data_IF_605360682995
#
_entry.id   IF_605360682995
#
_cell.length_a   1.000
_cell.length_b   1.000
_cell.length_c   1.000
_cell.angle_alpha   90.00
_cell.angle_beta   90.00
_cell.angle_gamma   90.00
#
_symmetry.space_group_name_H-M   'P 1'
#
loop_
_entity.id
_entity.type
_entity.pdbx_description
1 polymer ?
#
# COMPACT_ATOMS: atom_id res chain seq x y z
N UNK A 1 38.04 70.15 -35.98
CA UNK A 1 37.68 69.52 -34.94
C UNK A 1 36.71 68.67 -34.97
N UNK A 2 37.08 67.56 -34.98
CA UNK A 2 36.14 66.54 -35.60
C UNK A 2 34.79 66.29 -34.32
N UNK A 3 33.40 65.56 -34.97
CA UNK A 3 32.46 65.72 -35.03
C UNK A 3 32.03 64.08 -34.82
N UNK A 4 31.65 63.64 -33.29
CA UNK A 4 31.42 62.33 -33.28
C UNK A 4 30.07 62.15 -32.86
N UNK A 5 29.56 61.02 -33.80
CA UNK A 5 28.28 60.48 -34.09
C UNK A 5 27.82 59.57 -32.64
N UNK A 6 27.08 59.66 -31.64
CA UNK A 6 26.46 58.22 -30.38
C UNK A 6 25.92 57.46 -31.41
N UNK A 7 26.43 56.32 -31.33
CA UNK A 7 25.31 55.19 -31.79
C UNK A 7 24.80 54.97 -30.64
N UNK A 8 22.98 54.90 -31.20
CA UNK A 8 21.86 54.55 -29.98
C UNK A 8 21.53 52.92 -30.11
N UNK A 9 22.32 51.97 -29.40
CA UNK A 9 22.28 51.02 -29.91
C UNK A 9 22.77 49.69 -28.27
N UNK A 10 23.51 50.47 -27.62
CA UNK A 10 23.44 49.72 -26.60
C UNK A 10 22.77 49.25 -25.54
N UNK A 11 22.30 50.28 -24.75
CA UNK A 11 20.85 50.14 -23.82
C UNK A 11 20.19 49.15 -24.03
N UNK A 12 19.12 48.98 -25.03
CA UNK A 12 18.23 48.51 -25.73
C UNK A 12 18.47 46.89 -25.79
N UNK A 13 20.31 46.49 -26.38
CA UNK A 13 20.08 45.18 -26.44
C UNK A 13 20.50 44.52 -24.85
N UNK A 14 20.84 45.43 -23.96
CA UNK A 14 21.24 45.26 -22.28
C UNK A 14 20.15 44.74 -21.58
N UNK A 15 18.61 45.31 -21.36
CA UNK A 15 17.59 45.44 -21.62
C UNK A 15 16.50 44.27 -22.57
N UNK A 16 16.55 44.17 -23.08
CA UNK A 16 15.66 43.32 -23.58
C UNK A 16 17.19 41.66 -23.20
N UNK A 17 18.42 41.32 -23.40
CA UNK A 17 19.06 40.16 -22.52
C UNK A 17 18.54 40.06 -21.45
N UNK A 18 18.14 41.28 -20.49
CA UNK A 18 17.92 40.50 -19.49
C UNK A 18 16.31 40.42 -18.74
N UNK A 19 15.21 41.23 -20.00
CA UNK A 19 14.18 40.16 -20.29
C UNK A 19 13.89 38.95 -20.95
N UNK A 20 14.57 38.49 -21.38
CA UNK A 20 15.02 37.15 -22.14
C UNK A 20 15.20 36.10 -20.94
N UNK A 21 16.42 36.92 -20.21
CA UNK A 21 16.74 35.91 -19.30
C UNK A 21 15.97 35.76 -18.31
N UNK A 22 14.90 36.63 -17.61
CA UNK A 22 14.12 36.95 -16.82
C UNK A 22 12.34 36.01 -17.27
N UNK A 23 12.51 36.16 -18.59
CA UNK A 23 11.38 35.08 -19.48
C UNK A 23 12.13 33.72 -19.31
N UNK A 24 13.34 33.18 -19.63
CA UNK A 24 13.70 31.86 -19.74
C UNK A 24 13.80 31.24 -18.06
N UNK A 25 13.82 32.30 -17.43
CA UNK A 25 13.33 31.64 -15.72
C UNK A 25 12.29 31.74 -15.47
N UNK A 26 11.55 32.25 -16.04
CA UNK A 26 10.12 32.12 -15.43
C UNK A 26 9.34 30.95 -16.05
N UNK A 27 9.74 30.70 -17.47
CA UNK A 27 9.88 29.70 -18.40
C UNK A 27 10.07 28.14 -18.16
N UNK A 28 11.47 28.26 -17.33
CA UNK A 28 12.14 26.96 -16.54
C UNK A 28 11.29 26.95 -15.73
N UNK A 29 10.86 27.82 -14.57
CA UNK A 29 10.32 27.93 -13.65
C UNK A 29 8.62 27.11 -13.73
N UNK A 30 8.03 27.59 -14.76
CA UNK A 30 7.00 27.32 -15.09
C UNK A 30 6.66 26.02 -15.93
N UNK A 31 7.65 24.88 -15.96
CA UNK A 31 7.77 23.53 -16.53
C UNK A 31 8.30 23.08 -15.72
N UNK A 32 8.76 23.11 -14.71
CA UNK A 32 9.16 22.18 -13.51
C UNK A 32 7.91 21.85 -12.47
N UNK A 33 7.75 20.53 -13.54
CA UNK A 33 6.32 19.58 -13.11
C UNK A 33 6.88 19.18 -11.61
N UNK A 34 5.97 19.41 -10.60
CA UNK A 34 6.82 19.07 -9.26
C UNK A 34 6.71 17.37 -9.31
N UNK A 35 5.78 16.52 -9.58
CA UNK A 35 6.05 15.01 -9.64
C UNK A 35 7.51 14.60 -10.77
N UNK A 36 8.34 14.31 -10.68
CA UNK A 36 9.46 13.99 -11.13
C UNK A 36 9.04 12.95 -12.53
N UNK A 37 10.20 12.25 -12.71
CA UNK A 37 10.27 11.48 -14.43
C UNK A 37 9.34 10.39 -13.27
N UNK A 38 8.02 9.56 -13.74
CA UNK A 38 7.41 8.81 -13.40
C UNK A 38 8.14 7.10 -13.67
N UNK A 39 8.96 7.54 -14.57
CA UNK A 39 9.59 6.13 -14.41
C UNK A 39 11.06 6.17 -13.21
N UNK A 40 11.27 6.81 -12.51
CA UNK A 40 12.23 7.12 -11.28
C UNK A 40 11.70 7.52 -10.19
N UNK A 41 10.40 7.77 -10.06
CA UNK A 41 9.62 7.89 -9.01
C UNK A 41 10.16 6.63 -7.47
N UNK A 42 10.08 7.21 -6.68
CA UNK A 42 10.30 5.87 -5.61
C UNK A 42 8.74 5.60 -5.10
N UNK A 43 8.90 4.00 -5.44
CA UNK A 43 7.65 3.38 -5.00
C UNK A 43 7.35 2.94 -3.26
N UNK A 44 6.54 2.18 -3.16
CA UNK A 44 7.04 1.60 -2.00
C UNK A 44 8.15 0.38 -1.75
N UNK A 45 8.51 1.13 -0.45
CA UNK A 45 9.48 0.46 0.36
C UNK A 45 9.59 -0.84 0.22
N UNK A 46 10.49 -1.71 0.09
CA UNK A 46 10.18 -3.44 0.72
C UNK A 46 9.88 -3.41 2.73
N UNK A 47 9.14 -4.57 2.75
CA UNK A 47 8.41 -4.69 4.07
C UNK A 47 9.13 -6.17 4.90
N UNK A 48 9.25 -6.51 6.00
CA UNK A 48 9.61 -8.19 6.37
C UNK A 48 8.87 -8.63 6.28
N UNK A 49 7.67 -8.64 6.21
CA UNK A 49 6.19 -10.16 6.20
C UNK A 49 6.52 -10.05 4.87
N UNK A 50 6.52 -9.04 3.65
CA UNK A 50 6.35 -9.96 2.11
C UNK A 50 7.82 -10.24 2.06
N UNK A 51 8.70 -9.76 1.82
CA UNK A 51 10.29 -10.55 2.13
C UNK A 51 10.14 -11.92 2.43
N UNK A 52 9.34 -12.37 3.70
CA UNK A 52 9.45 -13.55 4.12
C UNK A 52 8.47 -14.44 3.53
N UNK A 53 7.79 -14.08 3.04
CA UNK A 53 6.67 -14.86 2.12
C UNK A 53 7.95 -15.10 0.86
N UNK A 54 8.67 -14.61 0.13
CA UNK A 54 9.41 -14.77 -1.12
C UNK A 54 10.60 -15.75 -0.64
N UNK A 55 11.12 -15.44 0.58
CA UNK A 55 12.12 -16.56 1.22
C UNK A 55 12.11 -18.00 1.45
N UNK A 56 10.59 -17.70 1.66
CA UNK A 56 10.16 -19.17 1.95
C UNK A 56 9.46 -19.88 1.00
N UNK A 57 10.42 -19.27 -0.38
CA UNK A 57 9.73 -20.17 -1.48
C UNK A 57 10.71 -21.33 -1.94
N UNK A 58 10.20 -22.41 -1.78
CA UNK A 58 11.41 -23.69 -2.17
C UNK A 58 11.75 -23.28 -3.57
N UNK A 59 13.04 -23.42 -4.05
CA UNK A 59 13.70 -23.54 -5.18
C UNK A 59 13.45 -25.04 -6.10
N UNK A 60 13.49 -25.06 -7.32
CA UNK A 60 13.28 -26.26 -8.09
C UNK A 60 14.05 -26.40 -8.64
N UNK A 61 14.72 -27.61 -8.85
CA UNK A 61 14.28 -29.21 -8.46
C UNK A 61 14.24 -29.13 -7.00
N UNK A 62 15.82 -28.59 -6.32
CA UNK A 62 15.58 -28.34 -4.97
C UNK A 62 15.34 -27.76 -4.21
N UNK A 63 13.81 -28.26 -3.53
CA UNK A 63 13.24 -28.08 -2.50
C UNK A 63 13.94 -27.62 -0.98
N UNK A 64 14.90 -28.18 -1.34
CA UNK A 64 15.69 -27.63 0.13
C UNK A 64 16.24 -26.38 0.18
N UNK A 65 16.21 -26.03 -0.63
CA UNK A 65 16.76 -24.42 -0.63
C UNK A 65 16.27 -23.20 -1.73
N UNK A 66 15.93 -22.08 -0.67
CA UNK A 66 14.72 -21.17 -1.37
C UNK A 66 15.07 -20.34 -2.46
N UNK A 67 14.23 -20.18 -3.28
CA UNK A 67 14.16 -19.60 -4.71
C UNK A 67 15.20 -18.70 -4.66
N UNK A 68 14.94 -17.62 -4.02
CA UNK A 68 15.23 -15.81 -3.88
C UNK A 68 16.10 -15.87 -2.50
N UNK A 69 17.20 -16.57 -2.58
CA UNK A 69 18.49 -16.21 -1.73
C UNK A 69 18.79 -14.73 -0.91
N UNK A 70 18.76 -13.49 -2.01
CA UNK A 70 18.76 -12.34 -1.24
C UNK A 70 17.76 -12.22 -0.56
N UNK A 71 16.85 -12.21 -0.53
CA UNK A 71 15.49 -12.22 0.58
C UNK A 71 15.98 -12.82 1.84
N UNK A 72 16.32 -14.12 2.18
CA UNK A 72 16.23 -14.64 3.20
C UNK A 72 17.85 -14.13 3.59
N UNK A 73 18.66 -13.59 3.12
CA UNK A 73 20.07 -12.84 3.63
C UNK A 73 19.38 -11.36 3.97
N UNK A 74 18.69 -10.90 3.36
CA UNK A 74 18.08 -9.67 3.88
C UNK A 74 16.98 -9.74 5.18
N UNK A 75 16.68 -10.91 4.98
CA UNK A 75 15.91 -11.28 6.40
C UNK A 75 16.61 -11.02 7.76
N UNK A 76 18.18 -12.08 7.94
CA UNK A 76 18.92 -12.14 8.64
C UNK A 76 19.91 -10.61 9.06
N UNK A 77 20.36 -10.13 7.53
CA UNK A 77 21.29 -8.65 7.58
C UNK A 77 20.09 -7.51 8.57
N UNK A 78 18.60 -7.71 8.45
CA UNK A 78 17.85 -7.18 9.17
C UNK A 78 16.85 -6.65 10.00
N UNK A 79 17.22 -8.08 10.83
CA UNK A 79 16.67 -7.98 12.38
C UNK A 79 16.91 -6.96 13.06
N UNK A 80 16.22 -6.40 13.67
CA UNK A 80 15.89 -5.18 15.06
C UNK A 80 16.77 -6.24 16.07
N UNK A 81 17.38 -4.80 16.68
CA UNK A 81 18.40 -5.07 18.22
C UNK A 81 17.74 -5.97 19.17
N UNK A 82 16.17 -5.55 19.60
CA UNK A 82 15.34 -6.67 19.89
C UNK A 82 15.17 -8.11 19.84
N UNK A 83 15.61 -8.44 18.54
CA UNK A 83 15.18 -9.56 17.90
C UNK A 83 14.01 -9.50 16.89
N UNK A 84 12.90 -8.57 16.86
CA UNK A 84 12.38 -8.39 16.07
C UNK A 84 12.18 -7.71 14.57
N UNK A 85 11.63 -8.16 13.71
CA UNK A 85 11.07 -8.03 12.46
C UNK A 85 10.09 -6.74 12.72
N UNK A 86 10.50 -5.67 11.69
CA UNK A 86 8.92 -4.62 11.47
C UNK A 86 9.54 -3.30 10.89
N UNK A 87 8.60 -2.49 11.06
CA UNK A 87 8.51 -1.24 11.18
C UNK A 87 9.25 -0.44 11.98
N UNK A 88 10.21 0.67 11.83
CA UNK A 88 10.78 1.51 12.85
C UNK A 88 10.03 2.35 13.86
N UNK A 89 9.03 2.53 13.58
CA UNK A 89 7.85 2.58 14.58
C UNK A 89 7.16 1.14 15.67
N UNK A 90 7.39 1.52 16.73
CA UNK A 90 7.25 -0.17 17.11
C UNK A 90 5.52 -0.02 17.21
N UNK A 91 5.10 -1.31 16.91
CA UNK A 91 3.82 -1.02 16.81
C UNK A 91 3.18 -3.13 17.13
N UNK A 92 3.12 -3.68 18.13
CA UNK A 92 2.83 -5.03 18.31
C UNK A 92 2.47 -5.84 17.76
N UNK A 93 1.52 -5.52 16.98
CA UNK A 93 0.70 -6.11 16.14
C UNK A 93 1.63 -6.27 14.24
N UNK A 94 2.37 -5.35 14.29
CA UNK A 94 3.05 -5.42 13.03
C UNK A 94 4.52 -6.22 13.72
N UNK A 95 5.23 -6.04 14.73
CA UNK A 95 6.49 -6.86 15.05
C UNK A 95 6.24 -8.37 15.31
N UNK A 96 5.26 -8.75 15.97
CA UNK A 96 4.71 -10.04 15.81
C UNK A 96 4.41 -11.10 14.60
N UNK A 97 3.33 -10.12 13.76
CA UNK A 97 3.72 -10.57 12.27
C UNK A 97 4.70 -10.77 11.68
N UNK A 98 5.65 -9.78 11.31
CA UNK A 98 6.78 -9.88 10.33
C UNK A 98 7.34 -10.61 11.32
N UNK A 99 7.92 -10.94 12.73
CA UNK A 99 8.95 -11.81 13.27
C UNK A 99 8.49 -13.21 13.09
N UNK A 100 7.07 -13.70 13.37
CA UNK A 100 6.23 -15.03 12.69
C UNK A 100 6.86 -14.86 11.53
N UNK A 101 6.60 -14.31 10.31
CA UNK A 101 6.74 -14.00 9.02
C UNK A 101 8.25 -14.77 8.71
N UNK A 102 9.33 -14.09 9.39
CA UNK A 102 10.63 -14.20 8.85
C UNK A 102 11.29 -15.47 9.82
N UNK A 103 10.47 -15.73 11.03
CA UNK A 103 11.71 -16.96 11.66
C UNK A 103 11.51 -17.98 10.68
N UNK A 104 10.58 -18.04 10.45
CA UNK A 104 9.68 -19.42 9.64
C UNK A 104 11.14 -20.09 8.46
N UNK A 105 11.00 -19.20 7.49
CA UNK A 105 12.18 -19.00 5.94
C UNK A 105 13.55 -19.60 6.76
N UNK A 106 13.71 -18.75 8.03
CA UNK A 106 15.04 -18.64 8.35
C UNK A 106 15.62 -19.99 9.08
N UNK A 107 14.18 -20.39 9.82
CA UNK A 107 14.42 -21.98 10.18
C UNK A 107 14.32 -23.01 9.28
N UNK A 108 13.61 -22.87 8.22
CA UNK A 108 13.46 -23.58 7.36
C UNK A 108 14.58 -23.92 5.90
N UNK A 109 15.49 -22.44 5.78
CA UNK A 109 16.09 -22.23 4.58
C UNK A 109 17.74 -22.17 5.07
N UNK A 110 17.41 -21.66 6.42
CA UNK A 110 18.98 -20.78 7.14
C UNK A 110 19.75 -22.23 6.89
N UNK A 111 21.12 -21.86 6.83
CA UNK A 111 22.16 -22.86 7.16
C UNK A 111 23.74 -21.98 7.72
N UNK A 112 23.03 -20.22 7.95
CA UNK A 112 24.44 -19.87 8.96
C UNK A 112 24.10 -19.80 10.10
N UNK A 113 25.52 -19.65 10.65
CA UNK A 113 25.13 -19.21 12.35
C UNK A 113 24.48 -18.37 12.81
N UNK A 114 24.44 -17.05 11.83
CA UNK A 114 23.76 -15.75 11.63
C UNK A 114 22.43 -15.98 11.45
N UNK A 115 21.88 -17.08 10.53
CA UNK A 115 20.31 -17.24 10.66
C UNK A 115 19.95 -18.18 11.76
N UNK A 116 20.47 -19.21 12.53
CA UNK A 116 19.97 -20.00 13.75
C UNK A 116 20.17 -18.97 14.75
N UNK A 117 21.25 -17.75 14.85
CA UNK A 117 20.74 -16.64 15.50
C UNK A 117 19.52 -15.83 15.46
N UNK A 118 19.60 -15.38 14.35
CA UNK A 118 18.21 -14.19 14.19
C UNK A 118 16.91 -15.31 14.63
N UNK A 119 16.84 -17.09 14.46
CA UNK A 119 15.53 -17.81 14.41
C UNK A 119 15.62 -17.52 16.30
N UNK A 120 16.45 -17.55 16.89
CA UNK A 120 16.66 -17.64 18.54
C UNK A 120 16.38 -16.22 18.80
N UNK A 121 16.93 -15.42 18.35
CA UNK A 121 16.40 -14.21 18.72
C UNK A 121 14.79 -13.47 18.44
N UNK A 122 14.46 -13.80 17.38
CA UNK A 122 12.73 -13.72 17.10
C UNK A 122 11.98 -14.62 17.88
N UNK A 123 12.60 -15.44 17.64
CA UNK A 123 11.88 -17.03 19.21
C UNK A 123 11.34 -15.79 20.38
N UNK A 124 12.71 -15.75 20.93
CA UNK A 124 12.79 -15.20 22.12
C UNK A 124 11.63 -13.53 22.20
N UNK A 125 11.73 -12.65 21.19
CA UNK A 125 10.73 -11.72 21.01
C UNK A 125 8.96 -12.32 20.96
N UNK A 126 8.64 -13.55 20.15
CA UNK A 126 7.83 -13.67 20.34
C UNK A 126 7.13 -14.49 21.99
N UNK A 127 8.44 -14.63 22.72
CA UNK A 127 7.53 -15.22 24.07
C UNK A 127 7.87 -13.99 24.81
N UNK A 128 8.52 -12.65 24.62
CA UNK A 128 8.85 -11.65 25.71
C UNK A 128 7.61 -11.06 25.21
N UNK A 129 7.18 -10.62 24.04
CA UNK A 129 6.48 -9.33 23.56
C UNK A 129 4.98 -9.98 23.34
N UNK A 130 4.59 -11.01 22.62
CA UNK A 130 3.52 -11.35 21.84
C UNK A 130 1.94 -11.63 23.02
N UNK A 131 2.21 -11.17 24.64
CA UNK A 131 0.97 -11.11 25.22
C UNK A 131 0.59 -9.34 25.29
N UNK A 132 1.46 -8.56 24.57
CA UNK A 132 1.16 -7.37 24.53
C UNK A 132 -0.01 -6.96 23.47
N UNK A 133 -0.30 -7.96 22.43
CA UNK A 133 -1.09 -7.59 22.02
C UNK A 133 -2.97 -6.96 21.86
N UNK A 134 -2.93 -7.20 23.09
CA UNK A 134 -4.16 -6.99 23.97
C UNK A 134 -4.18 -5.63 24.63
N UNK A 135 -2.93 -4.94 24.19
CA UNK A 135 -2.70 -3.89 24.44
C UNK A 135 -2.39 -2.30 23.54
N UNK A 136 -2.50 -2.98 22.44
CA UNK A 136 -2.61 -2.04 21.06
C UNK A 136 -4.13 -1.63 20.87
N UNK A 137 -4.19 -0.59 20.56
CA UNK A 137 -5.41 0.13 19.83
C UNK A 137 -6.14 -0.19 19.12
N UNK A 138 -5.58 -0.59 18.04
CA UNK A 138 -6.20 -1.10 16.55
C UNK A 138 -5.58 -2.24 16.02
N UNK A 139 -6.45 -3.14 15.80
CA UNK A 139 -5.17 -4.62 15.11
C UNK A 139 -5.30 -4.13 13.40
N UNK A 140 -4.23 -4.58 12.98
CA UNK A 140 -3.65 -4.56 11.53
C UNK A 140 -4.83 -5.23 10.96
N UNK A 141 -5.17 -4.89 9.43
CA UNK A 141 -5.73 -4.92 8.31
C UNK A 141 -5.42 -6.81 8.56
N UNK A 142 -6.63 -7.50 8.76
CA UNK A 142 -6.67 -8.86 8.49
C UNK A 142 -5.65 -9.80 9.50
N UNK A 143 -5.05 -8.82 10.33
CA UNK A 143 -4.43 -9.51 11.19
C UNK A 143 -4.69 -10.94 12.15
N UNK A 144 -6.39 -10.86 12.39
CA UNK A 144 -6.71 -12.24 13.20
C UNK A 144 -7.12 -13.21 12.23
N UNK A 145 -7.14 -13.14 10.47
CA UNK A 145 -6.76 -14.08 10.21
C UNK A 145 -5.16 -14.62 9.85
N UNK A 146 -4.41 -13.47 9.62
CA UNK A 146 -3.21 -14.06 9.08
C UNK A 146 -2.51 -14.39 10.74
N UNK A 147 -2.21 -13.74 11.70
CA UNK A 147 -1.85 -14.34 12.81
C UNK A 147 -1.77 -15.65 13.03
N UNK A 148 -3.27 -16.69 13.06
CA UNK A 148 -3.21 -18.01 13.35
C UNK A 148 -2.70 -19.27 12.01
N UNK A 149 -2.04 -18.44 10.89
CA UNK A 149 -1.99 -18.99 9.95
C UNK A 149 -0.42 -18.71 9.82
N UNK A 150 0.71 -17.70 10.45
CA UNK A 150 1.89 -17.50 10.83
C UNK A 150 2.06 -18.29 11.79
N UNK A 151 1.30 -18.54 12.68
CA UNK A 151 1.55 -19.55 14.07
C UNK A 151 1.45 -20.76 13.64
N UNK A 152 0.86 -20.98 12.89
CA UNK A 152 1.04 -22.68 12.26
C UNK A 152 2.39 -22.80 11.60
N UNK A 153 2.37 -22.06 10.23
CA UNK A 153 3.39 -21.77 9.62
C UNK A 153 4.58 -21.85 10.34
N UNK A 154 5.23 -21.14 11.38
CA UNK A 154 6.17 -21.60 12.13
C UNK A 154 6.09 -22.45 13.22
N UNK A 155 5.61 -22.93 13.79
CA UNK A 155 5.22 -24.36 13.85
C UNK A 155 5.84 -25.61 13.03
N UNK A 156 4.97 -25.60 11.86
CA UNK A 156 5.76 -26.36 10.75
C UNK A 156 7.39 -26.29 10.85
N UNK A 157 7.64 -25.13 10.28
CA UNK A 157 9.28 -24.83 10.70
C UNK A 157 9.85 -25.23 11.86
N UNK A 158 9.65 -25.91 12.89
CA UNK A 158 10.57 -26.24 14.00
C UNK A 158 10.32 -25.46 14.84
N UNK A 159 10.14 -23.77 14.91
CA UNK A 159 10.13 -22.50 15.52
C UNK A 159 8.70 -23.21 16.94
N UNK A 160 9.43 -22.92 18.18
CA UNK A 160 8.71 -22.89 19.44
C UNK A 160 7.73 -21.51 19.31
N UNK A 161 6.31 -21.42 19.45
CA UNK A 161 5.77 -20.16 19.55
C UNK A 161 5.24 -20.19 20.56
N UNK A 162 4.79 -18.73 21.30
CA UNK A 162 3.73 -18.53 22.57
C UNK A 162 2.68 -19.49 22.71
N UNK A 163 1.94 -19.86 23.34
CA UNK A 163 0.88 -20.48 23.43
C UNK A 163 -0.61 -19.46 23.45
N UNK A 164 -0.51 -18.25 24.25
CA UNK A 164 -1.36 -17.12 23.98
C UNK A 164 -1.08 -16.41 22.64
N UNK A 165 -0.75 -16.84 21.23
CA UNK A 165 -0.86 -16.28 20.30
C UNK A 165 -1.88 -17.02 19.85
N UNK A 166 -2.55 -18.27 20.13
CA UNK A 166 -3.82 -18.64 19.73
C UNK A 166 -5.07 -18.37 19.87
N UNK A 167 -4.97 -17.20 20.81
CA UNK A 167 -6.43 -16.53 21.25
C UNK A 167 -7.09 -15.92 20.23
N UNK A 168 -6.75 -15.85 18.99
CA UNK A 168 -7.24 -14.79 17.55
C UNK A 168 -7.74 -15.99 17.00
N UNK A 169 -7.85 -17.43 17.06
CA UNK A 169 -8.31 -18.41 16.40
C UNK A 169 -9.63 -18.71 16.55
N UNK A 170 -10.33 -18.46 17.38
CA UNK A 170 -12.05 -18.26 17.61
C UNK A 170 -12.47 -16.94 16.94
N UNK A 171 -11.21 -15.81 16.80
CA UNK A 171 -11.82 -14.28 16.51
C UNK A 171 -11.80 -14.92 14.40
N UNK A 172 -10.58 -16.17 14.11
CA UNK A 172 -10.29 -16.48 12.75
C UNK A 172 -11.76 -16.83 12.27
N UNK A 173 -12.34 -18.06 13.09
CA UNK A 173 -13.43 -18.60 12.52
C UNK A 173 -14.46 -17.33 12.36
N UNK A 174 -14.75 -16.83 13.73
CA UNK A 174 -15.61 -15.70 13.04
C UNK A 174 -16.07 -15.37 12.08
N UNK A 175 -14.85 -14.54 11.78
CA UNK A 175 -14.19 -13.85 10.31
C UNK A 175 -14.81 -14.68 9.15
N UNK A 176 -14.32 -16.15 9.40
CA UNK A 176 -14.39 -16.37 7.96
C UNK A 176 -15.61 -17.02 7.75
N UNK A 177 -16.73 -16.95 8.87
CA UNK A 177 -18.08 -17.15 8.58
C UNK A 177 -18.70 -15.60 7.89
N UNK A 178 -18.04 -14.70 8.43
CA UNK A 178 -18.47 -13.56 7.61
C UNK A 178 -18.72 -13.12 6.20
N UNK A 179 -17.63 -14.11 5.78
CA UNK A 179 -17.12 -13.68 4.41
C UNK A 179 -17.97 -14.83 3.33
N UNK A 180 -18.82 -14.12 2.25
CA UNK A 180 -19.58 -15.19 1.69
C UNK A 180 -18.30 -15.72 0.94
N UNK A 181 -18.35 -17.45 0.99
CA UNK A 181 -17.72 -18.74 0.39
C UNK A 181 -17.57 -18.09 -1.25
N UNK A 182 -18.53 -17.39 -2.19
CA UNK A 182 -18.34 -16.81 -3.34
C UNK A 182 -17.29 -15.41 -3.75
N UNK A 183 -17.41 -14.91 -2.77
CA UNK A 183 -16.05 -13.50 -2.36
C UNK A 183 -14.89 -13.82 -1.90
N UNK A 184 -14.48 -15.11 -0.98
CA UNK A 184 -13.65 -15.58 -0.31
C UNK A 184 -11.85 -15.39 -1.94
N UNK A 185 -12.61 -15.73 -2.68
CA UNK A 185 -11.02 -15.61 -3.95
C UNK A 185 -11.32 -15.18 -4.71
N UNK A 186 -12.64 -14.05 -4.56
CA UNK A 186 -12.59 -13.31 -5.75
C UNK A 186 -11.95 -12.21 -6.15
N UNK A 187 -11.16 -11.47 -7.51
CA UNK A 187 -10.36 -10.70 -7.50
C UNK A 187 -10.78 -9.39 -7.30
N UNK A 188 -12.03 -8.99 -7.16
CA UNK A 188 -12.96 -7.64 -6.62
C UNK A 188 -13.22 -8.09 -5.23
N UNK A 189 -12.58 -8.30 -4.27
CA UNK A 189 -12.84 -8.30 -2.63
C UNK A 189 -11.60 -7.83 -2.34
N UNK A 190 -11.36 -7.34 -1.27
CA UNK A 190 -10.09 -6.75 -0.31
C UNK A 190 -9.23 -7.97 0.15
N UNK A 191 -10.02 -8.92 0.68
CA UNK A 191 -9.92 -10.26 1.02
C UNK A 191 -8.05 -11.19 -0.16
N UNK A 192 -8.86 -10.97 -1.29
CA UNK A 192 -7.74 -11.60 -2.12
C UNK A 192 -6.31 -10.75 -2.01
N UNK A 193 -6.44 -9.78 -1.52
CA UNK A 193 -4.27 -9.41 -1.20
C UNK A 193 -4.21 -10.12 0.45
N UNK A 194 -4.72 -10.68 1.08
CA UNK A 194 -3.98 -11.73 1.75
C UNK A 194 -4.37 -13.05 2.31
N UNK A 195 -4.68 -13.85 0.70
CA UNK A 195 -5.05 -15.21 0.52
C UNK A 195 -4.17 -16.00 1.44
N UNK A 196 -2.85 -15.56 1.79
CA UNK A 196 -2.13 -16.80 2.30
C UNK A 196 -2.51 -16.91 4.01
N UNK A 197 -3.45 -16.57 4.42
CA UNK A 197 -4.22 -16.69 5.67
C UNK A 197 -4.57 -18.36 5.63
N UNK A 198 -5.36 -18.31 4.35
CA UNK A 198 -5.68 -19.71 4.22
C UNK A 198 -4.57 -20.86 4.64
N UNK A 199 -3.45 -20.97 3.98
CA UNK A 199 -2.87 -22.07 4.82
C UNK A 199 -2.96 -23.07 3.98
N UNK A 200 -3.24 -24.35 4.50
CA UNK A 200 -3.38 -25.73 4.03
C UNK A 200 -5.00 -25.91 3.56
N UNK A 201 -5.80 -24.83 4.10
CA UNK A 201 -7.55 -24.57 4.02
C UNK A 201 -7.46 -24.34 1.99
N UNK A 202 -6.22 -23.88 1.52
CA UNK A 202 -6.75 -23.24 0.08
C UNK A 202 -6.41 -24.03 -0.55
N UNK A 203 -7.92 -23.69 -1.51
CA UNK A 203 -8.25 -24.48 -2.85
C UNK A 203 -7.84 -24.06 -3.87
N UNK A 204 -6.71 -24.77 -4.43
CA UNK A 204 -5.56 -24.10 -5.96
C UNK A 204 -5.73 -23.72 -7.06
N UNK A 205 -7.44 -24.45 -7.53
CA UNK A 205 -8.35 -23.92 -8.45
C UNK A 205 -9.12 -22.86 -7.92
N UNK A 206 -8.85 -22.29 -7.25
CA UNK A 206 -9.92 -21.26 -6.62
C UNK A 206 -8.57 -19.83 -6.29
N UNK A 207 -7.41 -20.38 -6.06
CA UNK A 207 -6.13 -19.40 -5.95
C UNK A 207 -5.70 -19.10 -7.50
N UNK A 208 -5.99 -20.22 -8.66
CA UNK A 208 -5.73 -19.56 -9.98
C UNK A 208 -6.80 -18.80 -10.78
N UNK A 209 -7.55 -19.20 -9.78
CA UNK A 209 -9.06 -18.32 -10.53
C UNK A 209 -9.04 -16.82 -9.76
N UNK A 210 -8.23 -16.40 -9.02
CA UNK A 210 -8.33 -15.07 -8.22
C UNK A 210 -6.77 -14.32 -8.32
N UNK A 211 -6.18 -15.14 -9.62
CA UNK A 211 -4.89 -14.40 -10.31
C UNK A 211 -5.53 -13.43 -11.29
N UNK A 212 -4.74 -12.22 -11.05
CA UNK A 212 -4.64 -11.20 -11.73
C UNK A 212 -4.11 -10.98 -12.95
N UNK A 213 -4.25 -9.94 -13.91
CA UNK A 213 -3.90 -10.44 -15.44
C UNK A 213 -2.11 -9.91 -15.52
N UNK A 214 -2.04 -9.24 -14.06
CA UNK A 214 -0.60 -9.06 -13.93
C UNK A 214 0.11 -9.93 -13.46
N UNK A 215 -0.36 -11.32 -13.09
CA UNK A 215 0.39 -12.43 -12.57
C UNK A 215 0.30 -12.39 -10.68
N UNK A 216 -0.21 -11.26 -10.23
CA UNK A 216 -0.43 -11.48 -9.20
C UNK A 216 -1.51 -11.68 -8.22
N UNK A 217 -1.58 -12.36 -6.92
CA UNK A 217 -2.93 -11.96 -6.14
C UNK A 217 -3.11 -10.96 -5.60
N UNK A 218 -4.11 -10.36 -5.88
CA UNK A 218 -4.40 -9.29 -5.15
C UNK A 218 -3.54 -7.98 -4.95
N UNK A 219 -2.31 -8.22 -5.71
CA UNK A 219 -1.28 -6.84 -5.90
C UNK A 219 -0.38 -7.49 -4.95
N UNK A 220 -0.30 -8.53 -4.20
CA UNK A 220 0.41 -8.98 -2.51
C UNK A 220 1.39 -9.57 -3.06
N UNK A 221 2.70 -9.47 -2.94
CA UNK A 221 4.09 -10.29 -3.14
C UNK A 221 3.30 -11.54 -2.01
N UNK A 222 2.91 -11.32 -0.93
CA UNK A 222 2.94 -12.33 -0.25
C UNK A 222 1.90 -13.39 -0.58
N UNK A 223 0.66 -13.04 -0.82
CA UNK A 223 -0.21 -13.72 -1.35
C UNK A 223 0.07 -14.34 -2.68
N UNK A 224 1.04 -14.09 -3.54
CA UNK A 224 1.68 -14.30 -5.13
C UNK A 224 2.46 -15.54 -4.20
N UNK A 225 3.53 -15.46 -3.94
CA UNK A 225 4.55 -16.57 -3.09
C UNK A 225 3.53 -17.59 -2.33
N UNK A 226 2.58 -16.98 -1.56
CA UNK A 226 1.70 -17.96 -0.81
C UNK A 226 0.92 -19.30 -2.11
N UNK A 227 0.56 -18.53 -3.32
CA UNK A 227 -0.22 -19.49 -4.44
C UNK A 227 1.24 -19.98 -5.27
N UNK A 228 2.07 -19.24 -5.23
CA UNK A 228 3.44 -20.41 -5.81
C UNK A 228 3.79 -21.92 -5.04
N UNK A 229 3.51 -22.00 -3.77
CA UNK A 229 3.54 -22.87 -2.64
C UNK A 229 2.41 -24.02 -2.99
N UNK A 230 1.24 -23.37 -3.81
CA UNK A 230 0.04 -24.34 -3.87
C UNK A 230 -0.05 -25.16 -5.36
N UNK A 231 0.48 -24.47 -5.83
CA UNK A 231 0.69 -24.49 -7.59
C UNK A 231 2.32 -25.74 -7.87
N UNK A 232 1.83 -27.24 -8.35
CA UNK A 232 2.36 -28.07 -8.88
C UNK A 232 3.18 -27.86 -9.95
N UNK A 233 2.63 -27.38 -11.05
CA UNK A 233 3.25 -26.86 -11.93
C UNK A 233 3.50 -24.76 -12.29
N UNK A 234 4.95 -25.00 -11.82
CA UNK A 234 5.50 -23.49 -11.27
C UNK A 234 4.44 -22.69 -12.57
N UNK A 235 4.21 -21.17 -11.75
CA UNK A 235 3.17 -20.36 -12.32
C UNK A 235 4.51 -19.17 -12.75
N UNK A 236 4.47 -19.01 -14.44
CA UNK A 236 5.87 -18.07 -14.62
C UNK A 236 5.08 -16.90 -14.71
N UNK A 237 3.99 -16.50 -14.57
CA UNK A 237 2.98 -15.00 -14.14
C UNK A 237 3.55 -14.77 -13.06
N UNK A 238 3.05 -15.41 -11.92
CA UNK A 238 3.31 -14.95 -10.46
C UNK A 238 5.04 -15.10 -10.24
N UNK A 239 5.77 -15.80 -10.75
CA UNK A 239 7.23 -15.65 -10.87
C UNK A 239 7.53 -14.34 -11.48
N UNK A 240 7.32 -13.91 -12.26
CA UNK A 240 7.43 -12.68 -13.00
C UNK A 240 7.27 -11.59 -12.35
N UNK A 241 6.16 -11.68 -11.67
CA UNK A 241 5.47 -10.69 -10.82
C UNK A 241 6.32 -10.53 -9.67
N UNK A 242 6.68 -11.56 -8.52
CA UNK A 242 7.74 -11.96 -7.93
C UNK A 242 8.89 -11.10 -8.24
N UNK A 243 9.51 -11.82 -9.17
CA UNK A 243 10.42 -10.70 -9.65
C UNK A 243 10.56 -9.29 -10.07
N UNK A 244 9.45 -8.97 -10.32
CA UNK A 244 9.51 -7.19 -11.03
C UNK A 244 9.03 -6.69 -9.78
N UNK A 245 8.36 -7.30 -8.73
CA UNK A 245 8.45 -6.51 -7.25
C UNK A 245 9.62 -6.50 -6.51
N UNK A 246 10.60 -7.47 -6.49
CA UNK A 246 12.56 -7.60 -6.23
C UNK A 246 13.06 -6.59 -6.72
N UNK A 247 13.16 -6.64 -8.34
CA UNK A 247 13.47 -5.78 -8.95
C UNK A 247 13.52 -4.26 -8.93
N UNK A 248 11.79 -3.86 -8.44
CA UNK A 248 11.51 -2.46 -8.19
C UNK A 248 11.74 -2.21 -6.91
N UNK A 249 12.28 -3.07 -5.49
CA UNK A 249 12.40 -2.49 -4.31
C UNK A 249 14.31 -2.78 -4.56
N UNK A 250 15.13 -3.00 -5.09
CA UNK A 250 16.10 -3.21 -4.99
C UNK A 250 17.28 -4.53 -5.03
N UNK A 251 16.15 -5.50 -5.32
CA UNK A 251 16.49 -6.95 -5.45
C UNK A 251 16.77 -7.89 -4.64
N UNK A 252 16.55 -7.65 -3.25
CA UNK A 252 16.91 -8.02 -2.12
C UNK A 252 15.16 -8.05 -1.43
N UNK A 253 13.86 -7.06 -1.29
CA UNK A 253 12.89 -6.82 -0.53
C UNK A 253 11.60 -7.10 -1.78
N UNK A 254 10.72 -7.53 -1.10
CA UNK A 254 9.24 -7.19 -1.94
C UNK A 254 8.41 -5.72 -0.85
N UNK A 255 8.01 -5.49 -1.13
CA UNK A 255 6.45 -4.19 -0.88
C UNK A 255 5.49 -5.12 0.04
N UNK A 256 4.57 -4.52 0.52
CA UNK A 256 3.07 -4.87 0.96
C UNK A 256 2.32 -5.24 -0.16
N UNK A 257 2.64 -4.11 -1.14
CA UNK A 257 1.62 -4.37 -2.55
C UNK A 257 2.54 -3.47 -3.50
N UNK A 258 2.08 -4.46 -5.19
CA UNK A 258 2.52 -3.78 -5.78
C UNK A 258 2.28 -3.84 -7.31
N UNK A 259 1.59 -3.25 -7.95
CA UNK A 259 1.96 -1.67 -8.19
C UNK A 259 0.91 -0.98 -7.72
N UNK A 260 1.15 0.02 -7.20
CA UNK A 260 0.10 1.03 -6.44
C UNK A 260 0.42 2.22 -7.16
N UNK A 261 0.45 2.31 -8.74
CA UNK A 261 0.98 3.80 -9.53
C UNK A 261 -0.21 4.70 -9.25
N UNK A 262 -1.48 4.29 -8.95
CA UNK A 262 -2.14 5.52 -9.01
C UNK A 262 -2.66 6.07 -7.54
N UNK A 263 -2.17 5.51 -6.33
CA UNK A 263 -1.96 5.59 -5.38
C UNK A 263 -1.14 6.56 -4.69
N UNK A 264 0.47 6.14 -5.04
CA UNK A 264 1.47 6.97 -5.08
C UNK A 264 1.25 8.51 -5.63
N UNK A 265 0.80 8.46 -7.44
CA UNK A 265 0.38 9.87 -7.72
C UNK A 265 -0.58 10.17 -7.24
N UNK A 266 -1.46 9.95 -6.46
CA UNK A 266 -2.07 10.70 -5.96
C UNK A 266 -2.02 11.44 -4.57
N UNK A 267 -1.40 10.69 -3.82
CA UNK A 267 -0.83 10.58 -2.58
C UNK A 267 0.36 12.13 -2.44
N UNK A 268 1.14 11.43 -3.93
CA UNK A 268 1.86 13.01 -4.12
C UNK A 268 1.61 14.04 -4.61
N UNK A 269 0.56 14.13 -5.45
CA UNK A 269 0.03 15.18 -5.94
C UNK A 269 -0.98 16.35 -4.99
N UNK A 270 -1.29 14.92 -3.91
CA UNK A 270 -2.37 15.76 -2.75
C UNK A 270 -1.72 16.52 -1.88
N UNK A 271 -0.66 16.01 -1.12
CA UNK A 271 0.19 16.79 -0.48
C UNK A 271 0.94 18.12 -1.20
N UNK A 272 1.59 17.98 -2.63
CA UNK A 272 1.41 19.55 -2.46
C UNK A 272 0.63 20.29 -3.35
N UNK A 273 -0.69 19.48 -3.40
CA UNK A 273 -1.62 20.55 -3.39
C UNK A 273 -2.10 21.41 -2.43
N UNK A 274 -1.97 20.15 -1.36
CA UNK A 274 -2.50 20.71 0.38
C UNK A 274 -1.05 22.55 0.44
N UNK A 275 -0.31 21.83 0.27
CA UNK A 275 1.07 22.68 0.21
C UNK A 275 0.91 24.44 -0.87
N UNK A 276 -0.10 24.32 -1.18
CA UNK A 276 -0.15 25.41 -2.10
C UNK A 276 -0.07 25.47 -3.55
N UNK A 277 0.81 24.01 -4.25
CA UNK A 277 0.87 24.23 -5.42
C UNK A 277 -0.26 23.96 -6.26
N UNK A 278 -0.04 25.20 -7.28
CA UNK A 278 -1.32 24.77 -8.63
C UNK A 278 -1.05 23.51 -9.34
N UNK A 279 -2.85 23.05 -9.41
CA UNK A 279 -3.04 21.87 -9.70
C UNK A 279 -2.48 21.40 -10.90
N UNK A 280 -2.56 22.20 -12.16
CA UNK A 280 -2.24 22.53 -13.29
C UNK A 280 -0.76 21.77 -13.11
N UNK A 281 0.07 21.64 -12.21
CA UNK A 281 1.49 21.64 -12.46
C UNK A 281 2.07 20.18 -12.04
N UNK A 282 0.81 19.37 -11.26
CA UNK A 282 1.53 18.27 -10.27
C UNK A 282 0.85 17.01 -11.38
N UNK A 283 0.35 17.22 -12.47
CA UNK A 283 -0.22 15.88 -13.10
C UNK A 283 0.55 15.90 -14.66
N UNK A 284 1.15 15.28 -14.91
CA UNK A 284 1.74 15.15 -16.61
C UNK A 284 0.32 15.32 -17.42
N UNK A 285 0.04 15.75 -18.58
CA UNK A 285 -1.86 15.80 -19.42
C UNK A 285 -1.39 14.08 -19.50
N UNK A 286 -0.49 13.22 -19.65
CA UNK A 286 -0.67 11.93 -19.51
C UNK A 286 -1.55 10.69 -18.39
N UNK A 287 -0.71 11.35 -17.57
CA UNK A 287 -1.42 11.18 -16.22
C UNK A 287 -2.76 11.42 -15.79
N UNK A 288 -3.25 12.97 -15.95
CA UNK A 288 -4.58 13.52 -15.67
C UNK A 288 -5.43 12.48 -16.87
N UNK A 289 -5.24 12.51 -17.80
CA UNK A 289 -5.92 11.78 -19.02
C UNK A 289 -6.06 10.13 -18.68
N UNK A 290 -4.85 9.36 -18.40
CA UNK A 290 -4.98 8.33 -17.74
C UNK A 290 -5.80 8.27 -15.71
N UNK A 291 -5.90 9.03 -14.87
CA UNK A 291 -6.85 9.20 -13.95
C UNK A 291 -8.17 9.28 -14.28
N UNK A 292 -8.54 10.30 -14.92
CA UNK A 292 -9.53 10.97 -15.49
C UNK A 292 -10.44 9.42 -16.14
N UNK A 293 -9.67 8.90 -16.50
CA UNK A 293 -10.01 7.47 -17.19
C UNK A 293 -10.63 6.19 -15.93
N UNK A 294 -9.74 6.02 -15.19
CA UNK A 294 -9.58 5.20 -14.09
C UNK A 294 -10.89 5.87 -13.32
N UNK A 295 -10.82 6.84 -13.24
CA UNK A 295 -12.02 7.16 -12.55
C UNK A 295 -13.42 6.51 -12.98
N UNK A 296 -13.69 5.60 -12.63
CA UNK A 296 -15.31 4.87 -13.49
C UNK A 296 -16.35 5.45 -12.36
N UNK A 297 -18.02 4.65 -12.67
CA UNK A 297 -18.63 5.08 -11.57
C UNK A 297 -18.95 3.73 -10.81
N UNK A 298 -17.23 3.18 -10.20
CA UNK A 298 -17.43 2.32 -8.43
C UNK A 298 -16.22 3.22 -7.98
N UNK A 299 -15.94 4.13 -8.87
CA UNK A 299 -14.19 5.02 -8.01
C UNK A 299 -13.03 4.48 -8.74
N UNK A 300 -11.91 5.10 -8.01
CA UNK A 300 -10.32 4.87 -8.40
C UNK A 300 -10.30 3.88 -7.28
N UNK A 301 -9.25 3.09 -7.77
CA UNK A 301 -8.30 2.33 -7.25
C UNK A 301 -6.84 2.47 -7.26
N UNK A 302 -5.99 2.10 -6.10
CA UNK A 302 -4.66 2.26 -6.25
C UNK A 302 -4.16 1.65 -7.53
N UNK A 303 -4.25 0.67 -8.18
CA UNK A 303 -3.81 0.50 -9.15
C UNK A 303 -4.80 0.29 -10.55
N UNK A 304 -5.17 0.05 -11.64
CA UNK A 304 -5.94 -0.54 -12.73
C UNK A 304 -5.76 -1.88 -12.57
N UNK A 305 -4.78 -2.53 -12.17
CA UNK A 305 -4.31 -4.19 -11.25
C UNK A 305 -5.22 -4.73 -10.60
N UNK A 306 -5.28 -4.11 -9.49
CA UNK A 306 -5.75 -4.14 -8.32
C UNK A 306 -7.52 -3.53 -8.66
N UNK A 307 -8.43 -4.03 -8.97
CA UNK A 307 -9.59 -3.69 -9.74
C UNK A 307 -10.78 -3.83 -8.40
N UNK A 308 -10.28 -2.92 -7.14
CA UNK A 308 -10.83 -2.58 -6.08
C UNK A 308 -10.90 -1.25 -5.45
N UNK A 309 -11.64 -0.34 -6.03
CA UNK A 309 -12.11 0.63 -5.75
C UNK A 309 -11.83 1.59 -4.17
N UNK A 310 -11.14 2.39 -3.80
CA UNK A 310 -11.66 3.07 -2.54
C UNK A 310 -12.14 4.29 -2.47
N UNK A 311 -12.73 4.69 -1.06
CA UNK A 311 -13.38 5.90 -0.98
C UNK A 311 -11.59 7.46 -1.13
N UNK A 312 -10.77 6.48 -0.47
CA UNK A 312 -9.51 7.84 -0.26
C UNK A 312 -8.83 7.66 -1.89
N UNK A 313 -8.47 7.13 -2.43
CA UNK A 313 -7.93 7.12 -3.61
C UNK A 313 -9.00 7.82 -4.40
N UNK A 314 -10.66 7.62 -4.82
CA UNK A 314 -11.42 8.60 -5.40
C UNK A 314 -11.36 9.91 -4.68
N UNK A 315 -11.45 10.15 -3.54
CA UNK A 315 -11.93 11.56 -3.10
C UNK A 315 -11.38 12.77 -3.64
N UNK A 316 -9.85 11.88 -3.27
CA UNK A 316 -8.56 12.81 -3.85
C UNK A 316 -8.73 12.51 -5.17
N UNK A 317 -8.76 11.70 -5.93
CA UNK A 317 -8.92 12.31 -7.08
C UNK A 317 -9.70 13.36 -8.14
N UNK A 318 -11.26 12.51 -7.28
CA UNK A 318 -12.24 13.34 -7.72
C UNK A 318 -12.19 15.27 -7.68
N UNK A 319 -11.31 15.60 -6.29
CA UNK A 319 -10.82 16.77 -6.10
C UNK A 319 -9.55 17.44 -7.35
N UNK A 320 -8.27 16.69 -7.54
CA UNK A 320 -7.50 16.99 -8.35
C UNK A 320 -8.29 17.34 -9.44
N UNK A 321 -8.82 16.36 -10.02
CA UNK A 321 -9.40 16.43 -11.70
C UNK A 321 -10.66 17.74 -11.49
N UNK A 322 -11.44 17.72 -10.59
CA UNK A 322 -11.93 18.82 -10.76
C UNK A 322 -11.71 20.02 -10.64
N UNK A 323 -10.57 20.35 -9.79
CA UNK A 323 -9.47 22.22 -9.51
C UNK A 323 -8.58 22.18 -10.53
N UNK A 324 -8.57 20.57 -11.59
CA UNK A 324 -7.73 21.10 -12.94
C UNK A 324 -8.87 21.01 -14.25
N UNK A 325 -9.98 21.27 -13.91
CA UNK A 325 -11.32 21.32 -14.67
C UNK A 325 -11.62 20.00 -15.42
N UNK A 326 -11.39 19.42 -15.43
CA UNK A 326 -11.79 17.92 -15.59
C UNK A 326 -13.79 17.97 -15.30
N UNK A 327 -14.54 17.27 -15.81
CA UNK A 327 -15.56 17.01 -15.25
C UNK A 327 -15.89 15.53 -14.84
N UNK A 328 -16.17 16.15 -13.00
CA UNK A 328 -16.53 14.82 -12.19
C UNK A 328 -17.72 14.65 -12.02
N UNK A 329 -18.37 13.11 -11.47
CA UNK A 329 -19.38 13.25 -10.65
C UNK A 329 -19.17 13.07 -9.35
N UNK A 330 -19.27 13.44 -8.39
CA UNK A 330 -18.74 13.37 -7.04
C UNK A 330 -19.72 12.16 -6.51
N UNK A 331 -20.97 11.99 -6.88
CA UNK A 331 -22.00 10.92 -6.67
C UNK A 331 -21.45 9.40 -6.73
N UNK A 332 -20.04 8.93 -6.98
CA UNK A 332 -19.73 7.89 -7.03
C UNK A 332 -19.19 7.56 -5.36
N UNK A 333 -19.12 8.58 -4.81
CA UNK A 333 -18.68 8.22 -3.43
C UNK A 333 -19.75 7.62 -2.58
N UNK A 334 -20.88 7.91 -2.93
CA UNK A 334 -22.09 6.90 -2.31
C UNK A 334 -22.17 5.65 -2.13
N UNK A 335 -21.05 5.36 -3.10
CA UNK A 335 -20.97 3.59 -3.28
C UNK A 335 -20.12 3.06 -1.68
N UNK A 336 -19.54 4.38 -0.64
CA UNK A 336 -18.71 4.03 -0.06
C UNK A 336 -19.79 4.44 1.56
N UNK A 337 -20.94 4.88 1.46
CA UNK A 337 -21.24 6.01 2.09
C UNK A 337 -21.92 4.82 3.32
N UNK A 338 -21.53 4.55 4.38
CA UNK A 338 -22.00 3.51 5.58
C UNK A 338 -23.65 3.94 6.10
N UNK A 339 -24.43 3.22 6.89
CA UNK A 339 -25.49 3.53 7.57
C UNK A 339 -25.30 5.07 8.33
N UNK A 340 -24.37 4.60 8.92
CA UNK A 340 -24.20 5.50 10.03
C UNK A 340 -23.77 7.18 9.79
N UNK A 341 -23.82 7.29 8.01
CA UNK A 341 -23.15 8.62 7.46
C UNK A 341 -21.95 8.59 7.46
N UNK A 342 -21.16 8.15 8.13
CA UNK A 342 -19.76 8.33 8.17
C UNK A 342 -19.51 7.35 6.05
N UNK A 343 -18.11 7.25 6.02
CA UNK A 343 -17.52 6.83 4.87
C UNK A 343 -16.50 5.93 5.32
N UNK A 344 -16.64 4.44 4.59
CA UNK A 344 -15.14 3.48 4.82
C UNK A 344 -14.22 2.72 3.60
N UNK A 345 -13.38 2.92 4.00
CA UNK A 345 -12.22 2.91 2.89
C UNK A 345 -12.86 1.78 1.62
N UNK A 346 -13.20 0.76 2.06
CA UNK A 346 -13.71 -0.44 0.83
C UNK A 346 -15.46 -0.55 0.96
N UNK A 347 -16.24 -0.98 0.52
CA UNK A 347 -17.38 -1.14 0.79
C UNK A 347 -17.22 -2.75 1.43
N UNK A 348 -17.94 -2.62 2.62
CA UNK A 348 -18.61 -4.31 3.46
C UNK A 348 -16.92 -4.09 4.15
N UNK A 349 -16.49 -2.89 4.75
CA UNK A 349 -15.48 -2.70 5.80
C UNK A 349 -16.34 -2.54 7.31
N UNK A 350 -15.73 -2.94 8.47
CA UNK A 350 -16.48 -2.73 9.39
C UNK A 350 -16.50 -1.58 10.16
N UNK A 351 -15.33 -0.85 10.01
CA UNK A 351 -14.29 0.18 10.57
C UNK A 351 -14.42 1.81 9.74
N UNK A 352 -14.95 2.19 10.00
CA UNK A 352 -14.22 3.96 9.02
C UNK A 352 -13.00 4.29 9.55
N UNK A 353 -12.64 5.07 8.43
CA UNK A 353 -10.80 5.85 8.90
C UNK A 353 -11.15 7.08 9.04
N UNK A 354 -10.87 7.52 10.04
CA UNK A 354 -10.62 9.24 10.08
C UNK A 354 -9.80 9.82 8.97
N UNK A 355 -9.03 9.21 8.50
CA UNK A 355 -8.70 9.78 7.35
C UNK A 355 -9.49 10.00 5.76
N UNK A 356 -9.80 8.33 5.76
CA UNK A 356 -11.13 8.66 4.48
C UNK A 356 -11.94 9.83 4.78
N UNK A 357 -12.84 9.88 6.52
CA UNK A 357 -13.33 10.83 6.46
C UNK A 357 -13.02 12.03 5.87
N UNK A 358 -11.86 12.31 6.46
CA UNK A 358 -11.04 13.82 6.24
C UNK A 358 -11.02 14.26 4.53
N UNK A 359 -10.51 13.19 3.77
CA UNK A 359 -10.17 13.05 1.84
C UNK A 359 -11.85 13.48 1.75
N UNK A 360 -12.69 12.96 1.62
CA UNK A 360 -14.47 12.90 1.63
C UNK A 360 -14.40 14.24 1.76
N UNK A 361 -14.60 14.47 2.95
CA UNK A 361 -15.06 15.80 3.23
C UNK A 361 -14.36 16.97 2.43
N UNK A 362 -12.98 17.20 2.23
CA UNK A 362 -12.55 18.13 1.13
C UNK A 362 -12.99 17.64 -0.19
N UNK A 363 -13.83 16.73 -0.41
CA UNK A 363 -13.77 16.80 -2.10
C UNK A 363 -15.28 16.86 -1.74
N UNK A 364 -16.21 17.01 -1.03
CA UNK A 364 -17.70 17.74 -0.53
C UNK A 364 -17.48 19.03 -0.60
N UNK A 365 -16.65 19.38 -0.18
CA UNK A 365 -16.72 21.09 0.11
C UNK A 365 -15.91 21.36 -0.78
N UNK A 366 -15.26 20.88 -1.97
CA UNK A 366 -14.85 21.59 -2.81
C UNK A 366 -15.45 21.10 -4.45
N UNK A 367 -16.31 20.10 -4.79
CA UNK A 367 -16.35 19.54 -5.86
C UNK A 367 -18.12 19.48 -5.54
N UNK A 368 -18.89 20.45 -6.73
CA UNK A 368 -20.03 20.44 -6.35
C UNK A 368 -20.86 19.05 -7.16
N UNK A 369 -22.06 19.04 -6.85
CA UNK A 369 -22.94 17.90 -7.51
C UNK A 369 -23.40 16.78 -6.29
N UNK A 370 -22.52 16.51 -5.38
CA UNK A 370 -23.33 15.91 -4.12
C UNK A 370 -24.40 15.77 -4.02
N UNK A 371 -25.73 14.58 -3.54
CA UNK A 371 -26.30 14.84 -3.18
C UNK A 371 -26.58 15.47 -1.59
N UNK A 372 -27.53 16.10 -1.59
CA UNK A 372 -27.08 16.78 0.14
C UNK A 372 -25.98 16.69 0.98
N UNK A 373 -25.15 17.73 -0.10
CA UNK A 373 -23.63 17.71 0.56
C UNK A 373 -23.57 18.43 1.86
N UNK A 374 -24.37 19.60 1.87
CA UNK A 374 -24.37 20.28 3.34
C UNK A 374 -24.58 18.87 4.72
N UNK A 375 -25.61 18.32 4.32
CA UNK A 375 -26.15 16.95 5.25
C UNK A 375 -24.80 16.48 5.48
N UNK A 376 -24.52 16.08 4.28
CA UNK A 376 -23.09 14.67 4.72
C UNK A 376 -21.80 15.20 4.81
N UNK A 377 -21.25 16.72 5.26
CA UNK A 377 -20.61 17.35 5.81
C UNK A 377 -20.93 17.25 7.57
N UNK A 378 -22.11 17.60 7.92
CA UNK A 378 -22.47 18.08 8.64
C UNK A 378 -22.86 16.66 9.51
N UNK A 379 -22.43 15.39 8.71
CA UNK A 379 -22.18 14.05 9.51
C UNK A 379 -21.24 13.42 9.67
N UNK A 380 -20.48 13.88 8.54
CA UNK A 380 -19.04 13.74 8.53
C UNK A 380 -17.78 13.81 10.16
N UNK A 381 -18.40 15.38 9.76
CA UNK A 381 -17.95 16.22 11.23
C UNK A 381 -18.48 15.75 12.28
N UNK A 382 -19.56 15.46 12.56
CA UNK A 382 -19.98 15.03 13.73
C UNK A 382 -19.18 13.24 14.13
N UNK A 383 -19.08 12.67 13.09
CA UNK A 383 -18.31 11.77 13.15
C UNK A 383 -17.13 11.84 13.48
N UNK A 384 -16.19 12.82 12.73
CA UNK A 384 -15.16 13.43 13.37
C UNK A 384 -14.79 13.36 14.72
N UNK A 385 -15.54 14.56 15.23
CA UNK A 385 -15.51 14.71 16.83
C UNK A 385 -15.87 13.27 17.59
N UNK A 386 -16.45 12.74 17.31
CA UNK A 386 -17.10 11.21 18.46
C UNK A 386 -15.71 10.73 18.09
N UNK A 387 -14.66 10.88 16.75
CA UNK A 387 -13.49 9.71 16.89
C UNK A 387 -12.48 10.61 17.74
N UNK A 388 -12.71 11.67 18.29
CA UNK A 388 -11.65 12.54 18.68
C UNK A 388 -11.74 12.21 20.07
N UNK A 389 -10.58 11.61 21.02
CA UNK A 389 -10.03 10.93 22.32
C UNK A 389 -9.99 12.11 23.28
N UNK A 390 -9.98 13.48 22.82
CA UNK A 390 -9.57 14.55 23.75
C UNK A 390 -8.27 15.22 23.50
N UNK A 391 -7.58 14.20 22.84
CA UNK A 391 -6.59 14.41 22.73
C UNK A 391 -5.82 14.52 21.40
N UNK A 392 -6.08 13.27 20.51
CA UNK A 392 -5.74 12.71 19.29
C UNK A 392 -7.19 12.36 18.32
N UNK A 393 -6.84 12.31 17.25
CA UNK A 393 -7.46 11.18 16.06
C UNK A 393 -6.71 9.93 16.06
N UNK A 394 -7.12 8.56 16.32
CA UNK A 394 -6.54 7.67 15.96
C UNK A 394 -7.03 7.36 14.17
N UNK A 395 -6.06 7.11 13.15
CA UNK A 395 -6.48 6.29 12.08
C UNK A 395 -6.11 4.54 12.50
N UNK A 396 -6.41 3.57 11.59
CA UNK A 396 -6.70 2.32 11.60
C UNK A 396 -5.66 1.84 10.90
#
# INVERSE_FOLDING_TARGET
>A
MRSAFRVPGSEFQVQTRRRDRNAERATRNAERRLLGNPATRPGITGVAYDTAWLAGLPAEPDRRTGRFPTTLRWLADNQLADGSWGSAVRYEHDRILCTLAAVAPLAEFGRRAEDHRAVDAGTRYLWQHGHLLDREPVELVGFELLLPALVQRAREAGVAVPPHLDIYRAQRARKLDLIPASALYSPRATVVHSLEFLGERADPARLAAAQGDNGAIGNSPAATAFFLTQTEHGNHRALSYLQSTLDHSGGATAPVLHPCETFELLWAAYHLFLGGASSQRLLRPAERRQLARDLTQAGVSLSPTFPIPDADDTAVALLLLHDMGERVDPTVLKAFEAPDGSFVSFPYERHSSVGVNLHVLHALARVPGYPNAEAAIERILSYLADQHNGLYWLDK
#
